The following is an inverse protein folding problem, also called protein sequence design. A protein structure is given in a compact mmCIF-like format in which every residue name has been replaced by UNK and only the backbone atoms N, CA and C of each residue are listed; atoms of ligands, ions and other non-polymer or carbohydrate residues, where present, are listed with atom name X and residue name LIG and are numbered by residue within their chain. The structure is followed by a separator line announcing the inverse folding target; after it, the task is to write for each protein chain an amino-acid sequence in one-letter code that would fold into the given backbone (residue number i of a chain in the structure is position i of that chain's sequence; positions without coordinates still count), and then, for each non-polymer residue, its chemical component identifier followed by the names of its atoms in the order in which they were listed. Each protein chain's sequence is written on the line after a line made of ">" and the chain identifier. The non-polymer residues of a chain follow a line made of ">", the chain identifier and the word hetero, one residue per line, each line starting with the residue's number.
data_IF_681540922377
#
_entry.id   IF_681540922377
#
_cell.length_a   1.000
_cell.length_b   1.000
_cell.length_c   1.000
_cell.angle_alpha   90.00
_cell.angle_beta   90.00
_cell.angle_gamma   90.00
#
_symmetry.space_group_name_H-M   'P 1'
#
loop_
_entity.id
_entity.type
_entity.pdbx_description
1 polymer ?
#
# COMPACT_ATOMS: atom_id res chain seq x y z
N UNK A 1 -8.95 32.68 -24.24
CA UNK A 1 -9.64 32.03 -23.47
C UNK A 1 -9.56 30.45 -23.29
N UNK A 2 -8.72 29.87 -24.38
CA UNK A 2 -8.66 28.39 -24.91
C UNK A 2 -7.63 27.57 -24.25
N UNK A 3 -7.58 28.17 -23.12
CA UNK A 3 -6.54 26.97 -22.36
C UNK A 3 -6.99 25.23 -21.57
N UNK A 4 -8.81 25.15 -22.16
CA UNK A 4 -9.35 24.17 -21.25
C UNK A 4 -9.59 22.98 -22.40
N UNK A 5 -8.56 22.66 -23.71
CA UNK A 5 -9.00 21.83 -24.59
C UNK A 5 -8.82 20.25 -23.83
N UNK A 6 -8.05 19.75 -22.84
CA UNK A 6 -7.57 19.04 -21.88
C UNK A 6 -8.21 18.34 -20.49
N UNK A 7 -9.25 19.56 -20.06
CA UNK A 7 -10.11 19.36 -19.26
C UNK A 7 -11.10 17.78 -19.29
N UNK A 8 -11.66 16.84 -18.75
CA UNK A 8 -12.32 16.31 -18.49
C UNK A 8 -13.41 16.76 -17.39
N UNK A 9 -14.59 17.06 -17.52
CA UNK A 9 -15.43 16.95 -16.66
C UNK A 9 -16.34 15.87 -15.97
N UNK A 10 -16.48 15.62 -14.94
CA UNK A 10 -17.23 14.27 -14.11
C UNK A 10 -18.10 14.87 -13.27
N UNK A 11 -19.39 14.17 -13.65
CA UNK A 11 -20.53 14.74 -12.92
C UNK A 11 -20.37 13.93 -11.49
N UNK A 12 -20.13 14.72 -9.69
CA UNK A 12 -20.18 13.45 -9.20
C UNK A 12 -22.02 13.52 -8.63
N UNK A 13 -23.01 14.13 -9.22
CA UNK A 13 -23.90 13.75 -8.65
C UNK A 13 -24.07 14.47 -7.18
N UNK A 14 -25.26 13.53 -6.50
CA UNK A 14 -24.86 13.98 -5.00
C UNK A 14 -23.75 12.87 -4.29
N UNK A 15 -23.07 12.71 -4.69
CA UNK A 15 -21.91 11.91 -4.27
C UNK A 15 -20.66 12.26 -3.44
N UNK A 16 -20.03 11.72 -2.23
CA UNK A 16 -19.00 12.74 -1.79
C UNK A 16 -17.86 12.03 -2.56
N UNK A 17 -16.85 13.71 -2.47
CA UNK A 17 -15.40 13.34 -2.92
C UNK A 17 -14.81 13.47 -2.04
N UNK A 18 -14.19 12.32 -1.53
CA UNK A 18 -13.12 13.03 -0.27
C UNK A 18 -11.35 12.60 -0.75
N UNK A 19 -10.30 12.95 -0.02
CA UNK A 19 -9.25 12.95 -0.40
C UNK A 19 -9.23 11.24 -0.34
N UNK A 20 -8.08 10.79 -1.24
CA UNK A 20 -7.43 9.48 -0.42
C UNK A 20 -7.04 9.09 0.78
N UNK A 21 -7.30 8.25 1.35
CA UNK A 21 -6.84 8.24 2.72
C UNK A 21 -5.49 7.60 2.98
N UNK A 22 -4.98 8.15 3.96
CA UNK A 22 -3.22 8.06 4.27
C UNK A 22 -3.32 6.50 5.46
N UNK A 23 -2.53 5.38 5.12
CA UNK A 23 -2.88 4.39 6.42
C UNK A 23 -1.35 4.81 6.80
N UNK A 24 -0.90 5.44 7.94
CA UNK A 24 0.24 5.55 8.68
C UNK A 24 1.22 4.15 8.90
N UNK A 25 0.71 2.80 9.46
CA UNK A 25 0.80 1.81 10.33
C UNK A 25 0.21 0.85 9.42
N UNK A 26 1.14 0.12 8.36
CA UNK A 26 0.28 -1.46 7.95
C UNK A 26 1.59 -2.18 7.69
N UNK A 27 0.83 -3.30 7.60
CA UNK A 27 1.37 -4.62 7.60
C UNK A 27 0.88 -5.69 6.25
N UNK A 28 0.08 -4.86 5.06
CA UNK A 28 -0.35 -5.32 4.16
C UNK A 28 1.19 -5.55 2.77
N UNK A 29 1.42 -6.32 2.24
CA UNK A 29 2.05 -7.00 1.49
C UNK A 29 3.21 -7.57 2.20
N UNK A 30 3.59 -7.37 3.38
CA UNK A 30 4.36 -8.51 4.80
C UNK A 30 3.82 -9.33 5.22
N UNK A 31 2.61 -9.31 5.41
CA UNK A 31 1.21 -10.14 6.34
C UNK A 31 0.23 -10.35 5.55
N UNK A 32 0.16 -11.25 3.96
CA UNK A 32 -0.62 -10.89 3.14
C UNK A 32 -1.82 -11.98 3.63
N UNK A 33 -2.90 -11.43 2.91
CA UNK A 33 -4.56 -11.70 3.06
C UNK A 33 -4.58 -12.70 2.21
N UNK A 34 -5.35 -13.86 2.31
CA UNK A 34 -5.38 -15.34 3.24
C UNK A 34 -3.70 -15.47 3.67
N UNK A 35 -3.50 -15.34 5.21
CA UNK A 35 -2.80 -15.63 5.88
C UNK A 35 -2.17 -16.96 5.96
N UNK A 36 -0.88 -17.25 5.44
CA UNK A 36 -0.39 -18.24 5.59
C UNK A 36 1.41 -18.40 6.60
N UNK A 37 1.68 -18.95 7.26
CA UNK A 37 2.59 -19.28 7.98
C UNK A 37 3.83 -18.66 6.75
N UNK A 38 4.16 -19.07 5.62
CA UNK A 38 5.21 -18.88 4.97
C UNK A 38 4.91 -17.65 4.20
N UNK A 39 4.20 -16.32 4.26
CA UNK A 39 3.50 -15.46 4.16
C UNK A 39 3.69 -14.47 5.32
N UNK A 40 3.73 -14.78 6.43
CA UNK A 40 4.41 -13.90 7.24
C UNK A 40 5.44 -12.98 7.80
N UNK A 41 6.01 -12.14 6.89
CA UNK A 41 7.50 -11.80 6.88
C UNK A 41 7.80 -10.72 7.18
N UNK A 42 6.17 -10.14 8.27
CA UNK A 42 6.69 -8.69 9.22
C UNK A 42 7.17 -8.59 10.08
N UNK A 43 7.58 -9.77 10.58
CA UNK A 43 8.60 -10.10 12.28
C UNK A 43 9.40 -10.89 11.82
N UNK A 44 10.57 -10.79 12.60
CA UNK A 44 11.58 -11.84 12.53
C UNK A 44 12.03 -12.14 14.06
N UNK A 45 11.83 -13.64 14.53
CA UNK A 45 12.27 -13.84 15.77
C UNK A 45 13.25 -14.27 16.04
N UNK A 46 14.30 -14.24 15.28
CA UNK A 46 16.31 -14.29 15.50
C UNK A 46 16.98 -13.55 16.30
N UNK A 47 16.50 -12.15 16.33
CA UNK A 47 16.95 -11.34 16.80
C UNK A 47 16.36 -10.34 17.73
N UNK A 48 16.87 -9.46 18.98
CA UNK A 48 16.03 -8.13 18.79
C UNK A 48 16.71 -6.88 18.34
N UNK A 49 17.19 -6.81 18.06
CA UNK A 49 17.92 -5.58 16.84
C UNK A 49 18.63 -6.06 15.55
N UNK A 50 17.48 -5.53 14.89
CA UNK A 50 17.57 -6.01 13.08
C UNK A 50 17.30 -4.67 12.42
N UNK A 51 18.36 -3.73 12.49
CA UNK A 51 18.01 -2.35 11.99
C UNK A 51 18.00 -2.26 10.36
N UNK A 52 19.08 -3.29 10.41
CA UNK A 52 18.89 -3.41 8.45
C UNK A 52 17.70 -4.00 7.56
N UNK A 53 17.24 -4.79 7.71
CA UNK A 53 15.84 -5.67 7.91
C UNK A 53 15.03 -4.13 7.33
N UNK A 54 14.38 -4.37 6.34
CA UNK A 54 13.34 -3.56 5.34
C UNK A 54 12.25 -3.90 5.35
N UNK A 55 11.04 -3.73 5.37
CA UNK A 55 9.47 -4.20 4.96
C UNK A 55 9.53 -4.78 3.34
N UNK A 56 10.11 -3.70 2.50
CA UNK A 56 10.62 -3.79 1.62
C UNK A 56 10.82 -5.24 0.85
N UNK A 57 12.35 -5.70 1.57
CA UNK A 57 12.72 -6.83 1.35
C UNK A 57 11.71 -8.53 1.41
N UNK A 58 10.60 -7.80 2.02
CA UNK A 58 9.21 -9.29 2.47
C UNK A 58 8.11 -8.83 2.14
N UNK A 59 7.89 -7.86 1.01
CA UNK A 59 6.60 -7.17 0.10
C UNK A 59 6.26 -8.46 -0.99
N UNK A 60 5.23 -9.13 -0.82
CA UNK A 60 4.17 -9.88 -1.67
C UNK A 60 3.47 -9.32 -2.65
N UNK A 61 4.03 -9.07 -3.86
CA UNK A 61 3.45 -8.22 -5.03
C UNK A 61 1.90 -8.71 -5.10
N UNK A 62 1.57 -10.29 -4.62
CA UNK A 62 0.77 -10.76 -5.38
C UNK A 62 -0.74 -10.53 -3.68
N UNK A 63 -0.56 -10.21 -2.74
CA UNK A 63 -1.37 -9.84 -1.88
C UNK A 63 -2.46 -9.05 -2.15
N UNK A 64 -3.63 -9.93 -2.16
CA UNK A 64 -4.89 -9.40 -2.35
C UNK A 64 -5.54 -7.86 -1.54
N UNK A 65 -4.71 -8.19 -0.10
CA UNK A 65 -4.67 -6.55 0.24
C UNK A 65 -4.38 -5.33 -0.29
N UNK A 66 -4.10 -5.59 -1.14
CA UNK A 66 -3.61 -3.83 -2.08
C UNK A 66 -5.03 -3.86 -2.57
N UNK A 67 -5.79 -4.70 -3.47
CA UNK A 67 -7.01 -4.29 -4.06
C UNK A 67 -7.93 -3.72 -3.08
N UNK A 68 -8.09 -4.74 -1.80
CA UNK A 68 -9.42 -4.48 -1.01
C UNK A 68 -8.97 -2.86 -0.05
N UNK A 69 -7.50 -3.11 0.15
CA UNK A 69 -7.35 -1.14 0.47
C UNK A 69 -7.59 -0.29 -0.24
N UNK A 70 -7.62 -0.05 -1.48
CA UNK A 70 -7.77 0.37 -2.29
C UNK A 70 -9.41 0.64 -2.93
N UNK A 71 -9.78 -0.24 -2.71
CA UNK A 71 -11.63 -0.49 -2.62
C UNK A 71 -12.28 0.23 -1.14
N UNK A 72 -11.19 0.35 -0.22
CA UNK A 72 -11.57 0.41 1.02
C UNK A 72 -11.22 2.53 0.99
N UNK A 73 -10.68 3.08 -0.34
CA UNK A 73 -10.47 4.25 -0.26
C UNK A 73 -9.02 4.93 -0.09
N UNK A 74 -8.46 3.53 0.62
CA UNK A 74 -6.75 3.91 0.90
C UNK A 74 -6.15 4.23 -0.17
N UNK A 75 -5.01 5.39 -0.33
CA UNK A 75 -4.25 5.91 -1.69
C UNK A 75 -2.82 6.04 -1.37
N UNK A 76 -2.44 5.64 -0.15
CA UNK A 76 -0.69 5.58 0.38
C UNK A 76 -1.08 4.79 1.94
N UNK A 77 0.00 3.95 1.83
CA UNK A 77 0.07 3.27 3.17
C UNK A 77 1.89 3.18 3.53
N UNK A 78 2.27 3.47 4.66
CA UNK A 78 3.41 3.05 5.52
C UNK A 78 3.81 1.67 5.75
N UNK A 79 4.23 0.91 5.18
CA UNK A 79 4.50 -0.61 5.77
C UNK A 79 5.43 -0.82 6.32
N UNK A 80 5.44 -1.08 7.63
CA UNK A 80 6.15 -1.09 8.60
C UNK A 80 6.43 -2.41 9.37
N UNK A 81 7.83 -2.99 9.87
CA UNK A 81 7.83 -3.99 10.57
C UNK A 81 6.97 -4.44 11.88
N UNK A 82 6.63 -5.38 11.83
CA UNK A 82 5.77 -5.57 13.17
C UNK A 82 6.59 -5.38 14.92
N UNK A 83 5.60 -5.33 15.82
CA UNK A 83 6.42 -5.07 16.80
C UNK A 83 7.40 -6.00 18.14
N UNK A 84 7.65 -7.02 17.35
CA UNK A 84 8.34 -8.47 17.96
C UNK A 84 9.90 -7.70 18.10
N UNK A 85 10.50 -6.74 17.49
CA UNK A 85 11.85 -6.81 17.98
C UNK A 85 11.87 -5.48 18.66
N UNK A 86 12.31 -5.28 19.73
CA UNK A 86 12.92 -3.89 20.49
C UNK A 86 13.81 -2.95 19.60
N UNK A 87 14.38 -2.95 18.91
CA UNK A 87 15.04 -1.80 17.84
C UNK A 87 14.32 -2.42 16.78
N UNK A 88 13.51 -0.96 16.62
CA UNK A 88 13.08 -1.17 14.91
C UNK A 88 13.91 -0.74 13.79
N UNK A 89 13.28 -1.34 13.02
CA UNK A 89 14.07 -1.41 10.92
C UNK A 89 13.31 -0.06 10.41
N UNK A 90 14.39 0.20 9.25
CA UNK A 90 14.09 1.18 8.44
C UNK A 90 12.48 1.15 7.61
N UNK A 91 12.04 1.69 7.75
CA UNK A 91 10.71 2.49 6.97
C UNK A 91 10.79 2.78 5.33
N UNK A 92 9.70 2.28 4.66
CA UNK A 92 9.64 2.54 3.67
C UNK A 92 7.93 3.09 3.14
N UNK A 93 7.77 4.29 2.73
CA UNK A 93 6.55 5.06 1.93
C UNK A 93 6.72 4.40 0.70
N UNK A 94 5.13 3.57 0.65
CA UNK A 94 4.69 2.88 -0.64
C UNK A 94 3.51 4.09 -1.16
N UNK A 95 3.87 4.65 -1.45
CA UNK A 95 2.60 5.55 -2.88
C UNK A 95 2.15 4.25 -3.43
N UNK A 96 0.92 3.85 -3.09
CA UNK A 96 -0.18 3.04 -4.32
C UNK A 96 -0.62 4.28 -5.26
N UNK A 97 0.52 4.17 -6.13
CA UNK A 97 0.21 5.22 -7.75
C UNK A 97 -0.68 3.81 -8.03
N UNK A 98 -1.87 4.32 -8.70
CA UNK A 98 -2.58 3.77 -9.57
C UNK A 98 -1.73 4.24 -10.58
N UNK A 99 -1.64 2.80 -11.46
CA UNK A 99 -1.07 2.74 -12.62
C UNK A 99 -1.93 0.88 -13.20
N UNK A 100 -2.83 1.12 -13.35
CA UNK A 100 -3.85 0.28 -13.96
C UNK A 100 -4.17 0.47 -15.29
N UNK A 101 -3.59 -0.17 -16.17
CA UNK A 101 -3.50 0.48 -17.69
C UNK A 101 -4.92 -0.95 -18.23
N UNK A 102 -5.91 -0.53 -18.49
CA UNK A 102 -7.00 -0.97 -19.32
C UNK A 102 -7.47 0.24 -20.58
N UNK A 103 -6.80 0.32 -21.54
CA UNK A 103 -7.89 0.37 -22.53
C UNK A 103 -7.24 0.17 -23.61
N UNK A 104 -7.22 -0.87 -24.52
CA UNK A 104 -7.06 -1.34 -26.20
C UNK A 104 -6.59 -0.62 -27.26
N UNK A 105 -6.38 -1.67 -28.07
CA UNK A 105 -5.37 -1.71 -29.36
C UNK A 105 -4.18 -0.75 -30.01
N UNK A 106 -3.28 -1.65 -30.63
CA UNK A 106 -2.65 -1.84 -31.49
C UNK A 106 -1.17 -2.74 -30.34
#
# INVERSE_FOLDING_TARGET
>A
MDDYKYVGEVNAQNLWITHGIFDIHSHIGVNAVHYLKGASDANSFKDIARPWLRSLDGLNTHDDSYKLSVAGGIATSLILPGSTCAIGRKQLWHLLSWFWNSCSRE
#
